data_IF_071206861815
#
_entry.id   IF_071206861815
#
_cell.length_a   1.000
_cell.length_b   1.000
_cell.length_c   1.000
_cell.angle_alpha   90.00
_cell.angle_beta   90.00
_cell.angle_gamma   90.00
#
_symmetry.space_group_name_H-M   'P 1'
#
loop_
_entity.id
_entity.type
_entity.pdbx_description
1 polymer ?
#
# COMPACT_ATOMS: atom_id res chain seq x y z
N UNK A 1 17.86 3.51 3.24
CA UNK A 1 17.78 3.79 1.80
C UNK A 1 16.28 4.22 1.36
N UNK A 2 16.05 5.31 0.66
CA UNK A 2 15.10 5.64 0.40
C UNK A 2 14.79 5.90 -1.34
N UNK A 3 13.81 5.09 -1.54
CA UNK A 3 14.41 5.11 -3.64
C UNK A 3 12.77 5.55 -4.22
N UNK A 4 12.64 6.33 -5.39
CA UNK A 4 11.45 6.17 -6.16
C UNK A 4 11.85 5.55 -7.21
N UNK A 5 10.32 5.51 -7.94
CA UNK A 5 10.41 5.00 -9.53
C UNK A 5 10.40 6.52 -10.11
N UNK A 6 10.80 6.94 -11.33
CA UNK A 6 10.32 8.27 -11.78
C UNK A 6 10.18 8.14 -13.37
N UNK A 7 9.56 9.11 -14.32
CA UNK A 7 9.76 9.35 -15.84
C UNK A 7 10.79 10.16 -15.78
N UNK A 8 11.75 10.14 -16.32
CA UNK A 8 12.65 11.13 -16.71
C UNK A 8 13.46 11.14 -18.22
N UNK A 9 13.07 11.86 -18.82
CA UNK A 9 13.53 11.45 -20.76
C UNK A 9 12.72 10.26 -20.72
N UNK A 10 11.27 10.39 -20.86
CA UNK A 10 10.47 9.61 -21.91
C UNK A 10 10.96 7.93 -20.78
N UNK A 11 11.84 7.60 -20.83
CA UNK A 11 12.38 6.68 -19.66
C UNK A 11 11.77 6.35 -18.44
N UNK A 12 11.61 5.25 -18.01
CA UNK A 12 11.14 5.00 -16.36
C UNK A 12 12.28 4.20 -15.78
N UNK A 13 12.39 4.90 -14.78
CA UNK A 13 13.72 4.84 -14.02
C UNK A 13 13.89 4.88 -12.60
N UNK A 14 14.47 3.90 -11.94
CA UNK A 14 14.36 3.81 -10.23
C UNK A 14 15.63 5.02 -9.80
N UNK A 15 15.06 5.93 -9.08
CA UNK A 15 16.44 6.98 -8.01
C UNK A 15 16.10 6.52 -6.71
N UNK A 16 17.54 7.31 -6.31
CA UNK A 16 17.70 6.90 -4.76
C UNK A 16 17.86 8.12 -4.26
N UNK A 17 17.26 8.58 -3.44
CA UNK A 17 16.76 10.37 -2.46
C UNK A 17 18.30 10.35 -1.82
N UNK A 18 18.46 11.70 -1.99
CA UNK A 18 19.66 11.70 -1.51
C UNK A 18 19.67 12.06 -0.23
N UNK A 19 20.28 11.54 0.68
CA UNK A 19 20.45 11.94 2.50
C UNK A 19 20.06 12.93 3.43
N UNK A 20 20.93 14.12 2.11
CA UNK A 20 20.77 15.61 3.19
C UNK A 20 19.74 16.62 2.67
N UNK A 21 19.35 16.12 1.38
CA UNK A 21 18.10 16.74 0.57
C UNK A 21 17.13 15.60 -0.38
N UNK A 22 16.03 15.19 0.36
CA UNK A 22 15.02 14.51 -0.14
C UNK A 22 14.42 14.81 -1.64
N UNK A 23 14.69 16.59 -2.12
CA UNK A 23 14.42 16.87 -3.30
C UNK A 23 15.56 16.74 -4.82
N UNK A 24 16.73 16.29 -4.33
CA UNK A 24 17.38 16.22 -4.84
C UNK A 24 17.58 13.93 -5.08
N UNK A 25 17.47 13.63 -6.57
CA UNK A 25 17.27 12.51 -6.54
C UNK A 25 18.41 11.66 -7.35
N UNK A 26 19.18 10.80 -7.64
CA UNK A 26 20.41 10.32 -7.82
C UNK A 26 19.72 9.17 -8.88
N UNK A 27 20.03 9.33 -10.27
CA UNK A 27 19.26 8.31 -11.34
C UNK A 27 19.96 7.06 -11.41
N UNK A 28 19.55 5.61 -10.84
CA UNK A 28 20.27 4.84 -10.93
C UNK A 28 20.20 4.72 -12.74
N UNK A 29 21.82 4.02 -13.34
CA UNK A 29 21.73 3.88 -14.98
C UNK A 29 20.75 2.78 -15.23
N UNK A 30 20.07 2.43 -16.52
CA UNK A 30 19.23 1.38 -17.23
C UNK A 30 20.59 -0.21 -16.87
N UNK A 31 19.94 -0.98 -16.49
CA UNK A 31 18.15 -1.25 -16.92
C UNK A 31 17.39 -1.04 -15.80
N UNK A 32 17.58 -0.49 -14.73
CA UNK A 32 17.16 -0.54 -13.38
C UNK A 32 15.82 0.60 -14.17
N UNK A 33 14.67 0.06 -13.97
CA UNK A 33 13.67 0.88 -14.31
C UNK A 33 12.62 1.27 -13.16
N UNK A 34 12.62 0.12 -12.09
CA UNK A 34 11.57 0.09 -11.04
C UNK A 34 12.63 -0.48 -9.81
N UNK A 35 11.64 -0.06 -8.65
CA UNK A 35 12.04 -1.17 -7.04
C UNK A 35 12.09 -2.49 -7.51
N UNK A 36 11.83 -3.39 -8.48
CA UNK A 36 11.88 -4.65 -8.62
C UNK A 36 13.26 -5.02 -9.03
N UNK A 37 14.09 -4.13 -10.15
CA UNK A 37 15.64 -4.42 -10.51
C UNK A 37 16.57 -4.17 -8.89
N UNK A 38 16.08 -3.10 -8.41
CA UNK A 38 16.52 -2.76 -7.06
C UNK A 38 16.83 -4.12 -6.05
N UNK A 39 15.73 -4.68 -5.99
CA UNK A 39 15.25 -6.03 -5.10
C UNK A 39 15.96 -7.12 -5.82
N UNK A 40 15.89 -7.55 -7.06
CA UNK A 40 16.77 -8.77 -7.67
C UNK A 40 18.15 -8.12 -6.89
N UNK A 41 18.68 -6.86 -7.60
CA UNK A 41 20.00 -6.60 -7.55
C UNK A 41 20.55 -7.09 -6.16
N UNK A 42 19.93 -7.29 -5.50
CA UNK A 42 20.32 -7.05 -3.89
C UNK A 42 21.48 -5.78 -3.58
N UNK A 43 22.49 -6.39 -3.53
CA UNK A 43 23.89 -5.66 -2.84
C UNK A 43 24.67 -4.90 -3.89
N UNK A 44 24.17 -5.50 -5.13
CA UNK A 44 24.92 -5.36 -6.29
C UNK A 44 24.10 -4.03 -7.19
N UNK A 45 23.27 -3.07 -6.37
CA UNK A 45 22.95 -2.54 -6.90
C UNK A 45 24.58 -1.19 -7.11
N UNK A 46 24.17 -0.66 -8.73
CA UNK A 46 24.98 0.83 -9.10
C UNK A 46 24.53 1.89 -8.36
N UNK A 47 26.19 2.65 -8.14
CA UNK A 47 26.12 4.24 -7.99
C UNK A 47 25.08 5.13 -8.81
N UNK A 48 24.37 6.05 -8.48
CA UNK A 48 23.90 6.99 -9.32
C UNK A 48 24.53 7.71 -10.32
N UNK A 49 24.39 7.60 -11.35
CA UNK A 49 24.79 8.13 -12.89
C UNK A 49 25.00 9.88 -12.61
N UNK A 50 23.62 10.56 -12.24
CA UNK A 50 23.41 12.18 -12.36
C UNK A 50 22.34 12.31 -11.26
N UNK A 51 22.40 13.35 -10.88
CA UNK A 51 21.27 13.83 -9.77
C UNK A 51 20.43 14.75 -10.43
N UNK A 52 19.05 14.63 -10.15
CA UNK A 52 18.05 15.53 -10.81
C UNK A 52 17.09 16.18 -9.54
N UNK A 53 16.37 17.15 -10.21
CA UNK A 53 15.29 17.80 -8.96
C UNK A 53 14.32 16.67 -8.85
N UNK A 54 13.03 17.03 -7.78
CA UNK A 54 11.95 15.61 -8.26
C UNK A 54 11.26 16.85 -8.81
N UNK A 55 11.00 18.07 -9.08
CA UNK A 55 10.40 18.82 -10.19
C UNK A 55 10.73 18.77 -11.22
N UNK A 56 11.41 17.83 -11.70
CA UNK A 56 12.17 18.05 -12.97
C UNK A 56 11.70 16.45 -13.30
N UNK A 57 11.33 15.63 -12.46
CA UNK A 57 10.80 13.92 -12.98
C UNK A 57 9.10 14.04 -12.67
N UNK A 58 8.60 13.33 -13.22
CA UNK A 58 7.18 12.47 -12.64
C UNK A 58 7.46 11.53 -11.84
N UNK A 59 6.75 11.52 -10.41
CA UNK A 59 6.94 10.56 -9.59
C UNK A 59 5.92 9.38 -10.22
N UNK A 60 6.31 8.14 -9.90
CA UNK A 60 5.50 6.33 -10.56
C UNK A 60 5.55 6.14 -9.06
N UNK A 61 4.31 5.06 -8.71
CA UNK A 61 4.20 3.86 -8.22
C UNK A 61 6.15 3.63 -8.07
N UNK A 62 6.41 3.07 -6.47
CA UNK A 62 7.71 2.41 -6.63
C UNK A 62 7.94 1.07 -7.31
N UNK A 63 6.76 0.37 -7.80
CA UNK A 63 6.29 -0.89 -8.49
C UNK A 63 4.70 -0.44 -9.29
N UNK A 64 5.38 0.39 -10.59
CA UNK A 64 3.98 0.54 -11.48
C UNK A 64 3.28 -0.71 -11.97
N UNK A 65 4.07 -1.83 -11.71
CA UNK A 65 3.58 -3.38 -13.30
C UNK A 65 4.07 -4.45 -11.85
N UNK A 66 3.35 -4.73 -11.10
CA UNK A 66 3.69 -5.30 -9.53
C UNK A 66 3.71 -6.64 -10.79
N UNK A 67 4.99 -8.09 -10.04
CA UNK A 67 4.77 -9.14 -11.19
C UNK A 67 3.39 -10.05 -10.78
N UNK A 68 3.38 -10.01 -9.71
CA UNK A 68 1.64 -10.86 -9.46
C UNK A 68 0.89 -9.78 -8.61
N UNK A 69 0.05 -10.42 -8.13
CA UNK A 69 -1.77 -9.57 -7.75
C UNK A 69 -0.53 -8.74 -6.18
N UNK A 70 -0.95 -7.96 -6.01
CA UNK A 70 -0.87 -7.29 -3.94
C UNK A 70 -1.29 -8.26 -3.06
N UNK A 71 -1.06 -8.99 -2.23
CA UNK A 71 -1.93 -9.50 -1.51
C UNK A 71 -2.09 -8.42 -0.19
N UNK A 72 -3.34 -8.20 0.40
CA UNK A 72 -3.67 -7.30 1.35
C UNK A 72 -4.45 -8.49 2.44
N UNK A 73 -4.19 -7.79 3.32
CA UNK A 73 -5.12 -7.95 4.85
C UNK A 73 -6.07 -7.44 5.27
N UNK A 74 -7.01 -8.20 5.48
CA UNK A 74 -8.42 -6.96 5.88
C UNK A 74 -8.37 -7.63 7.19
N UNK A 75 -9.39 -5.99 7.67
CA UNK A 75 -9.67 -6.33 9.44
C UNK A 75 -8.62 -6.11 10.26
N UNK A 76 -7.22 -5.75 9.77
CA UNK A 76 -6.11 -6.09 10.60
C UNK A 76 -5.78 -4.97 11.38
N UNK A 77 -6.74 -4.27 11.70
CA UNK A 77 -7.06 -2.98 13.23
C UNK A 77 -7.91 -3.09 13.93
N UNK A 78 -7.77 -3.57 14.99
CA UNK A 78 -9.04 -3.69 15.99
C UNK A 78 -10.27 -3.04 16.15
N UNK A 79 -10.14 -1.45 16.02
CA UNK A 79 -10.72 -0.54 15.97
C UNK A 79 -11.62 -0.82 14.75
N UNK A 80 -10.74 -0.85 13.14
CA UNK A 80 -11.21 -0.89 11.86
C UNK A 80 -12.38 -2.55 11.79
N UNK A 81 -11.87 -3.27 12.34
CA UNK A 81 -12.64 -4.64 12.29
C UNK A 81 -13.93 -4.66 13.33
N UNK A 82 -13.97 -4.23 14.55
CA UNK A 82 -15.19 -3.37 14.94
C UNK A 82 -16.09 -2.14 13.85
N UNK A 83 -15.42 -1.77 13.62
CA UNK A 83 -16.11 -0.83 12.88
C UNK A 83 -16.81 -1.41 11.67
N UNK A 84 -15.82 -1.94 10.86
CA UNK A 84 -16.34 -2.86 9.64
C UNK A 84 -17.81 -3.86 10.43
N UNK A 85 -17.65 -4.20 10.84
CA UNK A 85 -18.86 -5.40 11.25
C UNK A 85 -19.77 -4.68 11.81
N UNK A 86 -19.82 -3.16 12.33
CA UNK A 86 -21.40 -2.30 12.81
C UNK A 86 -22.14 -1.57 11.52
N UNK A 87 -20.63 -1.72 10.61
CA UNK A 87 -21.08 -0.83 8.96
C UNK A 87 -22.19 -1.49 8.11
N UNK A 88 -23.16 -2.86 8.47
CA UNK A 88 -23.61 -3.44 7.72
C UNK A 88 -23.18 -3.78 6.25
N UNK A 89 -21.75 -3.53 5.96
CA UNK A 89 -20.96 -3.53 4.79
C UNK A 89 -20.57 -4.99 4.92
N UNK A 90 -20.27 -5.79 5.94
CA UNK A 90 -19.74 -7.23 6.52
C UNK A 90 -20.65 -7.87 5.83
N UNK A 91 -20.64 -9.11 4.72
CA UNK A 91 -21.03 -10.20 4.10
C UNK A 91 -20.31 -11.53 4.39
N UNK A 92 -19.30 -11.35 5.66
CA UNK A 92 -19.16 -12.64 5.63
C UNK A 92 -20.37 -13.37 6.86
N UNK A 93 -20.24 -14.69 6.44
CA UNK A 93 -21.63 -15.34 7.13
C UNK A 93 -21.02 -15.63 8.80
N UNK A 94 -19.59 -15.03 9.22
CA UNK A 94 -18.81 -15.20 10.29
C UNK A 94 -19.42 -13.88 11.09
N UNK A 95 -20.35 -13.51 11.87
CA UNK A 95 -20.12 -12.23 12.97
C UNK A 95 -18.85 -12.07 13.53
N UNK A 96 -18.19 -11.94 13.35
CA UNK A 96 -16.27 -11.38 13.67
C UNK A 96 -17.30 -10.50 14.85
N UNK A 97 -16.83 -11.06 16.06
CA UNK A 97 -17.12 -10.44 17.22
C UNK A 97 -17.00 -9.69 17.82
N UNK A 98 -15.04 -9.23 17.81
CA UNK A 98 -14.03 -8.33 18.01
C UNK A 98 -13.01 -8.39 16.72
N UNK A 99 -12.51 -9.58 16.72
CA UNK A 99 -11.46 -9.81 15.55
C UNK A 99 -11.56 -11.38 14.46
N UNK A 100 -10.80 -11.45 13.70
CA UNK A 100 -10.73 -12.25 13.17
C UNK A 100 -9.61 -13.45 13.71
N UNK A 101 -9.91 -14.42 13.76
CA UNK A 101 -9.04 -15.64 14.18
C UNK A 101 -7.76 -15.72 13.57
N UNK A 102 -7.64 -15.68 12.27
CA UNK A 102 -6.84 -15.82 11.12
C UNK A 102 -6.85 -14.25 10.03
N UNK A 103 -5.44 -14.17 9.51
CA UNK A 103 -5.40 -13.04 8.83
C UNK A 103 -6.97 -13.72 7.41
N UNK A 104 -7.60 -12.31 7.09
CA UNK A 104 -8.23 -12.54 6.01
C UNK A 104 -7.63 -11.92 4.62
N UNK A 105 -7.25 -12.91 4.05
CA UNK A 105 -6.51 -12.68 2.96
C UNK A 105 -6.88 -12.21 1.76
N UNK A 106 -7.12 -11.48 1.00
CA UNK A 106 -7.39 -11.38 -0.25
C UNK A 106 -6.58 -10.51 -1.19
N UNK A 107 -6.62 -10.08 -2.52
CA UNK A 107 -5.77 -9.54 -3.19
C UNK A 107 -6.13 -8.24 -4.43
N UNK A 108 -5.39 -7.65 -4.94
CA UNK A 108 -5.68 -6.14 -5.78
C UNK A 108 -4.71 -7.00 -7.07
N UNK A 109 -5.18 -6.89 -8.24
CA UNK A 109 -4.45 -6.67 -9.12
C UNK A 109 -3.44 -5.70 -9.98
N UNK A 110 -2.26 -6.29 -10.19
CA UNK A 110 -1.29 -4.93 -10.73
C UNK A 110 -1.50 -3.67 -11.53
N UNK A 111 -2.84 -4.23 -12.37
CA UNK A 111 -3.21 -3.10 -13.03
C UNK A 111 -4.14 -1.99 -12.35
N UNK A 112 -4.61 -2.07 -11.14
CA UNK A 112 -4.93 -1.48 -10.26
C UNK A 112 -4.41 -0.57 -10.02
N UNK A 113 -3.05 -0.59 -9.87
CA UNK A 113 -1.56 0.64 -9.48
C UNK A 113 -1.39 2.02 -9.83
N UNK A 114 -1.62 2.94 -9.11
CA UNK A 114 -1.22 3.97 -10.08
C UNK A 114 -0.59 4.53 -9.06
N UNK A 115 0.53 5.58 -9.42
CA UNK A 115 1.49 6.53 -8.62
C UNK A 115 1.25 7.82 -7.81
N UNK A 116 1.58 8.49 -7.20
CA UNK A 116 1.21 9.85 -6.54
C UNK A 116 1.12 10.56 -7.78
N UNK A 117 0.18 11.58 -7.20
CA UNK A 117 -0.23 12.66 -7.67
C UNK A 117 -0.86 12.18 -9.18
N UNK A 118 -1.45 11.12 -9.22
CA UNK A 118 -2.64 10.94 -10.43
C UNK A 118 -3.96 10.65 -9.99
N UNK A 119 -4.74 11.09 -10.57
CA UNK A 119 -6.44 11.09 -10.82
C UNK A 119 -7.10 10.35 -10.90
N UNK A 120 -7.39 9.53 -9.58
CA UNK A 120 -8.17 8.57 -9.88
C UNK A 120 -9.91 8.67 -10.34
N UNK A 121 -10.49 7.95 -11.31
CA UNK A 121 -11.99 8.07 -11.91
C UNK A 121 -12.26 6.99 -10.78
N UNK A 122 -13.33 7.92 -10.50
CA UNK A 122 -14.12 7.08 -9.25
C UNK A 122 -15.36 6.08 -9.95
N UNK A 123 -15.35 6.22 -11.04
CA UNK A 123 -16.23 4.80 -12.19
C UNK A 123 -17.46 4.54 -11.96
N UNK A 124 -18.32 6.14 -11.74
CA UNK A 124 -19.79 5.81 -11.37
C UNK A 124 -20.75 5.29 -12.31
N UNK A 125 -20.04 4.69 -13.22
CA UNK A 125 -20.76 3.22 -13.93
C UNK A 125 -20.75 1.98 -13.01
N UNK A 126 -19.78 2.05 -12.56
CA UNK A 126 -19.40 0.85 -12.05
C UNK A 126 -19.90 0.93 -10.43
N UNK A 127 -19.72 1.59 -9.90
CA UNK A 127 -19.59 2.11 -8.26
C UNK A 127 -20.14 3.48 -7.87
N UNK A 128 -20.97 3.55 -6.89
CA UNK A 128 -21.50 4.43 -5.97
C UNK A 128 -20.77 5.04 -4.87
N UNK A 129 -19.82 3.86 -4.32
CA UNK A 129 -19.81 4.20 -2.74
C UNK A 129 -18.27 3.50 -3.28
N UNK A 130 -17.16 4.66 -3.17
CA UNK A 130 -15.42 4.77 -2.90
C UNK A 130 -15.32 5.43 -1.92
N UNK A 131 -14.50 4.40 -1.68
CA UNK A 131 -13.85 4.57 -0.11
C UNK A 131 -12.36 4.71 0.18
N UNK A 132 -11.69 4.78 1.01
CA UNK A 132 -10.21 5.14 1.18
C UNK A 132 -10.15 4.25 1.92
N UNK A 133 -8.74 3.96 2.08
CA UNK A 133 -8.08 2.97 3.22
C UNK A 133 -6.37 3.10 3.18
N UNK A 134 -6.08 3.91 4.42
CA UNK A 134 -4.60 4.30 4.13
C UNK A 134 -3.55 2.83 4.86
N UNK A 135 -2.97 2.26 4.03
CA UNK A 135 -2.19 0.98 4.68
C UNK A 135 -0.78 1.17 4.39
N UNK A 136 0.14 0.51 5.66
CA UNK A 136 1.44 0.32 5.16
C UNK A 136 1.76 -0.94 4.18
N UNK A 137 2.41 -1.04 3.45
CA UNK A 137 2.58 -2.18 2.50
C UNK A 137 4.23 -2.88 2.55
N UNK A 138 4.73 -3.68 2.81
CA UNK A 138 5.57 -4.59 2.96
C UNK A 138 6.04 -5.01 1.46
N UNK A 139 7.20 -4.98 1.23
CA UNK A 139 7.95 -5.69 0.36
C UNK A 139 8.54 -6.72 0.45
N UNK A 140 8.80 -8.15 -0.04
CA UNK A 140 9.75 -9.27 -0.17
C UNK A 140 10.73 -9.33 -0.80
N UNK A 141 12.00 -9.71 -0.11
CA UNK A 141 13.29 -9.31 -0.99
C UNK A 141 13.99 -11.12 -1.35
N UNK A 142 13.42 -12.05 -0.96
CA UNK A 142 13.70 -13.47 -1.42
C UNK A 142 12.84 -14.04 -1.08
N UNK A 143 13.25 -15.05 -1.70
CA UNK A 143 11.79 -16.48 -2.31
C UNK A 143 11.81 -17.00 -0.90
N UNK A 144 11.01 -17.68 -0.20
CA UNK A 144 10.31 -18.16 1.02
C UNK A 144 9.13 -19.01 1.26
N UNK A 145 9.02 -20.00 1.44
CA UNK A 145 7.58 -21.19 1.59
C UNK A 145 7.93 -21.84 3.09
N UNK A 146 6.57 -21.65 3.82
CA UNK A 146 6.50 -21.74 5.21
C UNK A 146 6.98 -21.74 6.01
N UNK A 147 7.81 -20.03 6.14
CA UNK A 147 8.13 -19.13 7.19
C UNK A 147 8.09 -19.05 8.15
N UNK A 148 8.90 -19.62 9.10
CA UNK A 148 8.87 -19.36 10.63
C UNK A 148 8.26 -17.81 11.38
N UNK A 149 7.85 -17.60 12.11
CA UNK A 149 7.03 -16.34 12.61
C UNK A 149 8.95 -15.47 13.24
N UNK A 150 9.54 -16.15 13.42
CA UNK A 150 11.53 -15.49 13.96
C UNK A 150 11.75 -15.15 13.00
N UNK A 151 11.84 -15.57 11.91
CA UNK A 151 12.42 -15.64 10.52
C UNK A 151 12.09 -14.84 9.39
N UNK A 152 10.90 -14.18 9.49
CA UNK A 152 9.81 -13.38 9.18
C UNK A 152 10.30 -12.29 8.30
N UNK A 153 11.01 -11.34 9.28
CA UNK A 153 11.74 -10.08 8.79
C UNK A 153 13.30 -10.46 7.82
N UNK A 154 13.33 -11.50 8.08
CA UNK A 154 14.73 -11.67 7.15
C UNK A 154 14.26 -11.79 5.87
N UNK A 155 12.89 -11.70 5.24
CA UNK A 155 12.37 -11.55 4.16
C UNK A 155 11.50 -10.24 3.42
N UNK A 156 11.46 -9.72 4.52
CA UNK A 156 11.57 -8.09 4.27
C UNK A 156 12.56 -6.93 3.73
N UNK A 157 12.21 -6.47 2.35
CA UNK A 157 13.04 -5.27 1.71
C UNK A 157 13.13 -4.08 2.11
N UNK A 158 11.78 -3.86 2.78
CA UNK A 158 11.41 -2.25 3.04
C UNK A 158 9.97 -2.02 3.12
N UNK A 159 9.60 -0.81 2.63
CA UNK A 159 8.30 -0.66 2.72
C UNK A 159 7.65 0.34 1.78
N UNK A 160 6.53 1.11 1.87
CA UNK A 160 5.82 1.23 1.17
C UNK A 160 4.40 2.11 1.58
N UNK A 161 3.88 3.67 1.12
CA UNK A 161 2.46 3.18 1.14
C UNK A 161 1.62 2.98 0.17
N UNK A 162 0.51 2.36 0.12
CA UNK A 162 -0.89 2.19 -0.44
C UNK A 162 -2.10 3.22 0.07
N UNK A 163 -2.92 3.30 -0.79
CA UNK A 163 -4.66 3.42 -0.69
C UNK A 163 -5.44 2.07 -0.93
N UNK A 164 -5.71 1.59 -0.38
CA UNK A 164 -6.49 0.17 -0.99
C UNK A 164 -7.82 0.76 -1.15
N UNK A 165 -8.03 1.60 -1.79
CA UNK A 165 -9.56 2.25 -2.65
C UNK A 165 -10.41 1.16 -2.56
N UNK A 166 -11.27 1.19 -2.25
CA UNK A 166 -13.03 0.41 -1.98
C UNK A 166 -13.94 0.76 -2.53
N UNK A 167 -14.22 0.00 -3.34
CA UNK A 167 -16.27 -0.46 -4.20
C UNK A 167 -17.05 -0.94 -2.73
N UNK A 168 -17.43 -0.20 -1.70
CA UNK A 168 -18.16 -1.13 -0.97
C UNK A 168 -19.88 -1.62 -1.60
N UNK A 169 -20.39 -0.99 -1.97
CA UNK A 169 -21.28 -1.70 -2.78
C UNK A 169 -21.01 -2.97 -4.24
N UNK A 170 -19.58 -2.84 -4.48
CA UNK A 170 -19.55 -4.16 -5.16
C UNK A 170 -18.74 -5.11 -3.97
N UNK A 171 -18.09 -4.83 -2.96
CA UNK A 171 -17.42 -5.70 -1.94
C UNK A 171 -18.40 -6.28 -1.46
N UNK A 172 -19.52 -5.93 -0.60
CA UNK A 172 -20.84 -6.20 -0.63
C UNK A 172 -21.57 -7.32 -1.47
N UNK A 173 -21.91 -6.65 -1.89
CA UNK A 173 -22.29 -7.49 -3.65
C UNK A 173 -21.77 -9.17 -4.14
N UNK A 174 -20.68 -9.24 -4.08
CA UNK A 174 -19.59 -9.97 -4.54
C UNK A 174 -19.37 -11.20 -3.63
N UNK A 175 -19.80 -11.25 -2.16
CA UNK A 175 -18.88 -11.49 -0.85
C UNK A 175 -17.51 -12.02 -0.99
N UNK A 176 -16.99 -12.05 -2.25
CA UNK A 176 -15.40 -12.14 -2.42
C UNK A 176 -14.57 -10.84 -2.43
N UNK A 177 -14.16 -10.36 -1.81
CA UNK A 177 -13.56 -8.59 -2.56
C UNK A 177 -13.15 -8.09 -3.19
N UNK A 178 -12.21 -9.00 -4.21
CA UNK A 178 -11.77 -9.00 -5.27
C UNK A 178 -12.42 -8.00 -6.44
N UNK A 179 -13.69 -8.10 -6.76
CA UNK A 179 -14.40 -7.15 -7.48
C UNK A 179 -14.52 -5.67 -7.28
N UNK A 180 -14.64 -5.23 -5.72
CA UNK A 180 -14.94 -4.42 -5.10
C UNK A 180 -13.34 -3.63 -4.85
N UNK A 181 -12.17 -4.19 -4.99
CA UNK A 181 -10.98 -3.59 -4.79
C UNK A 181 -9.95 -3.58 -5.84
N UNK A 182 -10.26 -3.94 -6.89
CA UNK A 182 -9.47 -4.34 -8.01
C UNK A 182 -9.29 -3.53 -9.19
N UNK A 183 -10.38 -2.16 -9.18
CA UNK A 183 -10.85 -1.76 -10.27
C UNK A 183 -9.69 -0.65 -10.52
N UNK A 184 -9.94 -0.73 -11.59
CA UNK A 184 -8.56 0.43 -12.52
C UNK A 184 -8.48 1.88 -11.46
N UNK A 185 -7.40 2.11 -11.51
CA UNK A 185 -6.45 3.41 -10.25
C UNK A 185 -7.23 2.91 -9.27
N UNK A 186 -7.60 1.44 -8.58
CA UNK A 186 -7.67 2.09 -7.21
C UNK A 186 -6.63 1.12 -6.23
N UNK A 187 -5.42 1.39 -6.77
CA UNK A 187 -4.03 1.08 -5.51
C UNK A 187 -3.13 2.51 -6.14
N UNK A 188 -3.66 3.40 -5.40
CA UNK A 188 -2.28 4.03 -5.43
C UNK A 188 -0.97 3.58 -4.67
N UNK A 189 -0.08 3.80 -5.16
CA UNK A 189 0.95 3.33 -4.17
C UNK A 189 2.70 4.34 -4.60
N UNK A 190 2.88 4.43 -3.14
CA UNK A 190 3.77 5.53 -3.02
C UNK A 190 4.01 6.23 -1.54
N UNK A 191 4.89 7.16 -2.07
CA UNK A 191 5.55 8.18 -2.91
C UNK A 191 6.60 7.58 -3.32
N UNK A 192 7.68 6.28 -2.06
CA UNK A 192 8.64 6.05 -1.99
C UNK A 192 8.48 4.85 -1.74
N UNK A 193 9.57 3.77 -2.03
CA UNK A 193 9.78 2.56 -1.02
C UNK A 193 11.13 2.85 -0.14
N UNK A 194 10.98 2.62 0.79
CA UNK A 194 12.39 2.75 2.05
C UNK A 194 12.22 0.99 2.91
N UNK A 195 14.01 1.23 2.90
CA UNK A 195 14.48 -0.41 3.43
C UNK A 195 13.91 -0.68 4.93
N UNK A 196 14.36 -1.45 5.67
CA UNK A 196 13.82 -2.16 7.01
C UNK A 196 14.33 -0.99 7.98
N UNK A 197 15.45 -0.53 7.73
CA UNK A 197 16.50 0.56 8.67
C UNK A 197 15.67 1.65 8.73
N UNK A 198 14.89 2.25 7.98
CA UNK A 198 14.15 3.42 7.67
C UNK A 198 13.03 3.58 8.88
N UNK A 199 12.16 2.37 8.90
CA UNK A 199 10.81 2.31 9.59
C UNK A 199 10.75 1.27 10.94
N UNK A 200 10.04 1.55 11.75
CA UNK A 200 10.23 1.13 13.19
C UNK A 200 8.28 0.69 13.26
N UNK A 201 8.42 -0.84 12.66
CA UNK A 201 7.00 -1.46 12.99
C UNK A 201 5.93 -1.40 14.31
N UNK A 202 6.85 -1.26 15.42
CA UNK A 202 6.58 -1.16 16.79
C UNK A 202 5.96 0.62 17.24
N UNK A 203 6.65 1.23 16.10
CA UNK A 203 6.13 2.75 16.69
C UNK A 203 5.63 3.32 14.98
N UNK A 204 5.34 3.23 14.33
CA UNK A 204 4.70 3.88 12.91
C UNK A 204 3.06 4.48 12.83
N UNK A 205 3.31 5.50 12.70
CA UNK A 205 2.12 6.35 12.57
C UNK A 205 1.25 6.28 11.09
N UNK A 206 0.26 5.90 11.06
CA UNK A 206 -0.63 5.54 9.64
C UNK A 206 -1.65 7.02 9.81
N UNK A 207 -1.57 7.99 8.84
CA UNK A 207 -2.95 9.11 8.99
C UNK A 207 -3.40 9.10 7.19
N UNK A 208 -4.74 9.45 7.67
CA UNK A 208 -5.05 9.71 6.52
C UNK A 208 -6.14 10.68 6.31
N UNK A 209 -5.85 11.93 5.52
CA UNK A 209 -6.88 13.08 5.43
C UNK A 209 -7.62 13.00 4.22
N UNK A 210 -9.09 13.17 3.93
CA UNK A 210 -9.74 13.32 2.77
C UNK A 210 -10.04 15.38 2.71
N UNK A 211 -9.48 15.71 1.89
CA UNK A 211 -9.32 16.95 2.07
C UNK A 211 -8.59 17.35 3.27
N UNK A 212 -9.21 18.51 3.81
CA UNK A 212 -8.44 19.01 4.93
C UNK A 212 -8.54 18.44 6.43
N UNK A 213 -9.53 17.06 6.20
CA UNK A 213 -9.95 16.17 7.14
C UNK A 213 -9.35 15.23 7.66
N UNK A 214 -9.17 14.78 8.96
CA UNK A 214 -8.17 13.73 9.30
C UNK A 214 -9.60 12.80 9.66
N UNK A 215 -9.25 11.43 9.31
CA UNK A 215 -10.46 10.81 8.69
C UNK A 215 -9.40 9.28 9.54
N UNK A 216 -8.76 8.76 9.61
CA UNK A 216 -7.33 7.76 10.08
C UNK A 216 -6.43 8.37 10.79
N UNK A 217 -6.11 7.61 11.73
CA UNK A 217 -5.03 8.30 12.95
C UNK A 217 -4.71 7.09 13.86
N UNK A 218 -4.01 6.34 13.61
CA UNK A 218 -3.30 5.04 13.99
C UNK A 218 -1.84 4.95 13.91
N UNK A 219 -1.78 3.76 14.86
CA UNK A 219 0.21 3.23 15.04
C UNK A 219 -0.11 2.19 14.22
N UNK A 220 0.94 0.97 13.61
CA UNK A 220 1.25 -0.41 13.03
C UNK A 220 1.68 -0.93 14.96
N UNK A 221 1.50 -0.63 15.60
CA UNK A 221 1.70 -1.60 17.16
C UNK A 221 0.17 -1.69 17.39
N UNK A 222 -1.08 -1.13 16.30
CA UNK A 222 -2.55 -1.51 16.88
C UNK A 222 -3.15 -2.70 15.68
N UNK A 223 -1.91 -3.44 14.95
CA UNK A 223 -2.43 -4.18 14.55
C UNK A 223 -2.66 -5.94 15.03
N UNK A 224 -3.37 -6.21 14.63
CA UNK A 224 -3.72 -7.46 14.67
C UNK A 224 -3.13 -8.43 15.23
N UNK A 225 -2.51 -8.50 13.79
CA UNK A 225 -1.35 -9.84 13.16
C UNK A 225 -0.28 -8.71 12.83
N UNK A 226 0.75 -8.84 13.30
CA UNK A 226 2.07 -8.50 12.87
C UNK A 226 2.40 -8.95 11.69
N UNK A 227 3.37 -7.88 10.97
CA UNK A 227 3.74 -8.31 9.81
C UNK A 227 4.85 -9.55 10.12
N UNK A 228 5.98 -9.92 10.95
CA UNK A 228 6.07 -11.48 10.94
C UNK A 228 4.84 -12.85 10.78
N UNK A 229 3.95 -12.26 11.77
CA UNK A 229 2.47 -13.30 11.85
C UNK A 229 1.49 -13.29 10.21
N UNK A 230 1.79 -12.12 9.58
CA UNK A 230 1.13 -12.02 8.10
C UNK A 230 2.32 -12.53 7.20
N UNK A 231 2.82 -12.52 7.26
CA UNK A 231 4.52 -13.47 6.12
C UNK A 231 4.47 -14.70 6.45
N UNK A 232 4.09 -15.35 7.85
CA UNK A 232 4.04 -16.65 8.18
C UNK A 232 3.12 -17.40 7.51
N UNK A 233 1.92 -16.70 7.93
CA UNK A 233 0.27 -17.31 7.64
C UNK A 233 0.90 -17.40 6.09
N UNK A 234 0.72 -16.76 5.53
CA UNK A 234 0.91 -16.70 4.01
C UNK A 234 1.37 -17.69 3.00
N UNK A 235 2.60 -17.25 3.85
CA UNK A 235 3.85 -18.63 3.53
C UNK A 235 3.75 -20.02 3.60
N UNK A 236 2.59 -20.61 4.21
CA UNK A 236 2.21 -21.49 4.73
C UNK A 236 1.64 -22.52 3.36
N UNK A 237 2.64 -23.04 2.40
CA UNK A 237 2.40 -23.49 1.55
C UNK A 237 2.39 -22.86 0.01
N UNK A 238 2.66 -21.84 0.20
CA UNK A 238 2.80 -20.67 -0.62
C UNK A 238 4.12 -19.75 -1.00
N UNK A 239 4.78 -20.02 -2.00
CA UNK A 239 5.68 -19.84 -2.01
C UNK A 239 5.66 -17.86 -2.13
N UNK A 240 6.70 -17.15 -1.24
CA UNK A 240 6.19 -15.73 -1.11
C UNK A 240 7.92 -15.59 -2.34
N UNK A 241 7.81 -14.59 -3.20
CA UNK A 241 8.84 -14.14 -4.31
C UNK A 241 9.56 -13.04 -4.04
N UNK A 242 10.59 -12.95 -4.91
CA UNK A 242 11.13 -11.29 -4.49
C UNK A 242 10.53 -10.32 -5.04
N UNK A 243 9.68 -9.07 -4.78
CA UNK A 243 8.70 -8.07 -5.29
C UNK A 243 7.45 -8.36 -4.59
N UNK A 244 7.05 -9.38 -4.33
CA UNK A 244 5.81 -9.56 -3.76
C UNK A 244 5.09 -8.32 -2.79
N UNK A 245 4.23 -7.92 -3.18
CA UNK A 245 4.03 -6.66 -1.82
C UNK A 245 2.79 -7.54 -0.84
N UNK A 246 2.93 -6.82 -0.08
CA UNK A 246 1.47 -7.47 1.00
C UNK A 246 1.38 -5.46 2.19
N UNK A 247 -0.18 -5.85 1.40
CA UNK A 247 -0.72 -4.45 2.31
C UNK A 247 -1.08 -4.80 3.46
N UNK A 248 -0.96 -4.11 4.98
CA UNK A 248 -1.33 -4.95 5.98
C UNK A 248 -2.62 -4.85 6.68
N UNK A 249 -2.93 -3.96 6.28
CA UNK A 249 -4.91 -3.65 6.40
C UNK A 249 -4.67 -1.91 7.05
N UNK A 250 -6.20 -1.80 7.05
CA UNK A 250 -5.69 -0.24 7.46
C UNK A 250 -7.12 -0.10 8.50
N UNK A 251 -6.64 1.17 9.57
CA UNK A 251 -7.04 1.48 10.71
C UNK A 251 -8.39 2.00 10.50
N UNK A 252 -9.36 2.35 11.60
CA UNK A 252 -10.55 3.02 11.72
C UNK A 252 -10.35 3.78 10.93
N UNK A 253 -12.13 4.86 10.69
CA UNK A 253 -12.17 5.96 10.28
C UNK A 253 -12.17 6.18 9.15
N UNK A 254 -12.55 4.88 8.24
CA UNK A 254 -12.61 4.81 6.63
C UNK A 254 -14.33 5.43 6.53
N UNK A 255 -14.55 5.41 5.00
CA UNK A 255 -16.09 6.32 4.78
C UNK A 255 -17.23 5.54 5.50
N UNK A 256 -17.19 4.23 5.47
CA UNK A 256 -18.06 3.28 5.47
C UNK A 256 -18.41 3.77 7.14
N UNK A 257 -16.88 3.74 8.02
CA UNK A 257 -17.50 3.80 9.12
C UNK A 257 -18.18 5.11 9.77
N UNK A 258 -18.39 6.12 8.99
CA UNK A 258 -18.95 7.51 9.46
C UNK A 258 -20.52 6.98 9.79
N UNK A 259 -21.05 7.99 10.46
CA UNK A 259 -22.71 7.92 10.48
C UNK A 259 -23.08 9.25 10.03
N UNK A 260 -23.91 9.44 9.29
CA UNK A 260 -24.09 8.49 7.80
C UNK A 260 -22.67 8.37 7.15
N UNK A 261 -22.32 6.80 6.44
CA UNK A 261 -21.38 6.67 5.78
C UNK A 261 -21.09 8.15 4.66
N UNK A 262 -19.66 8.47 4.42
CA UNK A 262 -19.01 9.19 3.59
C UNK A 262 -18.16 8.73 2.83
N UNK A 263 -18.67 8.16 1.28
CA UNK A 263 -17.72 8.09 0.16
C UNK A 263 -16.91 9.63 -0.58
N UNK A 264 -16.36 9.02 -0.72
CA UNK A 264 -15.12 9.76 -1.88
C UNK A 264 -16.21 10.48 -3.00
N UNK A 265 -15.71 11.92 -3.56
CA UNK A 265 -16.50 12.36 -4.64
C UNK A 265 -15.86 13.02 -5.11
N UNK A 266 -16.18 13.19 -6.58
CA UNK A 266 -15.12 14.03 -7.58
C UNK A 266 -14.90 15.25 -7.17
N UNK A 267 -13.79 15.96 -7.38
CA UNK A 267 -12.75 16.87 -6.98
C UNK A 267 -12.31 16.62 -5.03
N UNK A 268 -12.50 15.31 -4.47
CA UNK A 268 -11.67 15.25 -2.94
C UNK A 268 -10.74 14.99 -3.29
N UNK A 269 -9.46 15.20 -2.86
CA UNK A 269 -8.36 14.83 -2.11
C UNK A 269 -7.86 13.73 -0.95
N UNK A 270 -7.24 12.82 -1.42
CA UNK A 270 -6.52 12.14 -0.44
C UNK A 270 -5.10 11.77 0.05
N UNK A 271 -4.90 12.29 1.63
CA UNK A 271 -3.53 12.46 1.86
C UNK A 271 -3.54 11.25 2.54
N UNK A 272 -2.43 10.54 2.54
CA UNK A 272 -2.04 9.34 3.62
C UNK A 272 -0.34 9.79 4.06
N UNK A 273 -0.16 9.50 5.14
CA UNK A 273 0.86 9.76 5.31
C UNK A 273 1.30 8.91 6.37
N UNK A 274 2.62 8.06 6.12
CA UNK A 274 3.25 6.98 6.81
C UNK A 274 4.36 7.60 7.71
N UNK A 275 4.25 7.76 8.40
CA UNK A 275 6.03 8.41 9.51
C UNK A 275 7.36 7.49 8.55
N UNK A 276 8.23 8.21 8.17
CA UNK A 276 9.31 7.83 7.99
C UNK A 276 8.77 7.03 6.02
N UNK A 277 8.03 7.07 5.52
CA UNK A 277 7.33 6.33 4.32
C UNK A 277 7.34 7.37 3.56
N UNK A 278 6.55 8.49 4.31
CA UNK A 278 6.23 10.00 3.54
C UNK A 278 4.62 9.92 2.76
N UNK A 279 4.86 10.86 2.13
CA UNK A 279 2.98 11.67 1.67
C UNK A 279 2.90 10.57 0.73
N UNK A 280 1.69 10.19 0.54
CA UNK A 280 0.68 9.42 -0.75
C UNK A 280 -0.52 10.33 -1.22
N UNK A 281 -0.46 11.19 -2.08
CA UNK A 281 -1.46 12.13 -1.93
C UNK A 281 -2.02 11.51 -3.73
N UNK A 282 -3.92 11.58 -3.62
CA UNK A 282 -4.30 11.60 -4.95
C UNK A 282 -5.78 12.09 -5.04
N UNK A 283 -5.83 12.87 -6.20
CA UNK A 283 -6.87 13.43 -6.82
C UNK A 283 -8.24 12.63 -7.31
N UNK A 284 -9.19 12.55 -6.87
CA UNK A 284 -10.60 12.01 -7.58
C UNK A 284 -11.53 12.73 -8.75
N UNK A 285 -11.52 11.95 -9.28
CA UNK A 285 -12.96 12.96 -10.65
C UNK A 285 -14.01 11.59 -11.06
#
# INVERSE_FOLDING_TARGET
MRFVTVRHDDHQRVALEAESDPHHLGLIPLPFSSLLDVIDAGNALPSPLEWVNVSDVQLLAPVPSPRRGILCVGMNYRAHSLEFSQSGFDSSSSKVTEHPDFPIVFSKFGASVVGPGAIVDLLPQATSQVDYEAELAVFIKKPGRDIPIEEAMNFVWGYTAINDITARDRQKRHQQWLLGKTLDGFCPMGPRAVTTDEVDLANTRVTCHVNDELRQDANTSDLIFSVPEIISVISEGFTLQPGDLIATGTPAGVGIGQDPPRFLKAGDQVRIEISNVGVLENSFK
#
